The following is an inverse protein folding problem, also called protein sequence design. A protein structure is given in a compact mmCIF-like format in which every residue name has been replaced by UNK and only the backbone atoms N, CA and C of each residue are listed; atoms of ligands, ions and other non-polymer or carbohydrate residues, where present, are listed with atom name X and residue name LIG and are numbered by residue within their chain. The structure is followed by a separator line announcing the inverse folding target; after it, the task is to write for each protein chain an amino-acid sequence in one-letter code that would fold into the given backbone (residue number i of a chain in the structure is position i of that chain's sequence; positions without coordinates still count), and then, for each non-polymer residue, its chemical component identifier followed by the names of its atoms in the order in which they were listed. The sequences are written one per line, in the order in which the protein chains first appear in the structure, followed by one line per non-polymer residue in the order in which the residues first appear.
data_IF_723874828955
#
_entry.id   IF_723874828955
#
_cell.length_a   1.000
_cell.length_b   1.000
_cell.length_c   1.000
_cell.angle_alpha   90.00
_cell.angle_beta   90.00
_cell.angle_gamma   90.00
#
_symmetry.space_group_name_H-M   'P 1'
#
loop_
_entity.id
_entity.type
_entity.pdbx_description
1 polymer ?
#
# COMPACT_ATOMS: atom_id res chain seq x y z
N UNK A 1 13.17 23.84 6.24
CA UNK A 1 12.26 25.78 6.01
C UNK A 1 11.20 25.03 6.53
N UNK A 2 10.66 26.29 6.89
CA UNK A 2 9.58 26.37 7.92
C UNK A 2 8.13 26.12 6.80
N UNK A 3 7.35 25.43 6.91
CA UNK A 3 6.20 25.02 5.72
C UNK A 3 5.23 26.35 6.04
N UNK A 4 4.58 26.89 5.40
CA UNK A 4 4.06 28.52 5.36
C UNK A 4 2.67 27.74 6.25
N UNK A 5 2.08 28.34 7.49
CA UNK A 5 1.37 27.98 8.16
C UNK A 5 -0.11 27.24 7.53
N UNK A 6 -0.36 27.93 6.45
CA UNK A 6 -1.47 27.94 6.10
C UNK A 6 -1.57 26.27 5.01
N UNK A 7 -0.17 26.08 4.18
CA UNK A 7 0.00 24.63 3.87
C UNK A 7 -0.51 23.64 5.06
N UNK A 8 0.10 23.80 6.54
CA UNK A 8 0.08 22.99 7.59
C UNK A 8 -1.06 22.63 7.85
N UNK A 9 -2.19 23.23 7.97
CA UNK A 9 -3.64 23.42 8.09
C UNK A 9 -4.08 22.37 6.92
N UNK A 10 -4.13 22.37 5.72
CA UNK A 10 -4.34 21.68 4.78
C UNK A 10 -4.21 20.18 4.80
N UNK A 11 -3.11 20.01 5.23
CA UNK A 11 -2.06 18.64 6.04
C UNK A 11 -2.83 18.09 6.94
N UNK A 12 -2.95 18.88 7.87
CA UNK A 12 -3.26 18.08 9.07
C UNK A 12 -5.24 17.51 8.89
N UNK A 13 -5.81 18.84 8.04
CA UNK A 13 -7.20 18.28 7.13
C UNK A 13 -7.30 16.98 6.49
N UNK A 14 -5.97 16.69 6.12
CA UNK A 14 -5.84 15.49 5.21
C UNK A 14 -5.69 14.41 6.06
N UNK A 15 -4.90 14.56 7.06
CA UNK A 15 -4.43 13.61 8.05
C UNK A 15 -5.55 13.23 9.12
N UNK A 16 -6.09 14.39 9.91
CA UNK A 16 -6.98 13.90 10.38
C UNK A 16 -8.64 12.97 10.00
N UNK A 17 -8.60 13.36 8.63
CA UNK A 17 -10.17 12.92 7.86
C UNK A 17 -9.70 11.89 7.26
N UNK A 18 -8.46 11.05 6.88
CA UNK A 18 -7.79 10.10 6.18
C UNK A 18 -8.09 8.97 7.25
N UNK A 19 -7.57 9.18 8.38
CA UNK A 19 -7.86 8.66 9.52
C UNK A 19 -9.47 8.31 9.98
N UNK A 20 -10.57 9.63 9.54
CA UNK A 20 -11.89 8.60 9.92
C UNK A 20 -12.15 8.11 8.44
N UNK A 21 -11.34 7.60 7.68
CA UNK A 21 -11.52 6.71 6.44
C UNK A 21 -12.46 7.69 4.83
N UNK A 22 -12.51 8.78 5.04
CA UNK A 22 -12.41 9.32 4.15
C UNK A 22 -11.91 9.13 2.80
N UNK A 23 -11.80 9.55 1.77
CA UNK A 23 -10.81 9.08 0.36
C UNK A 23 -9.90 10.32 0.26
N UNK A 24 -8.64 10.37 -0.50
CA UNK A 24 -8.07 11.74 -1.00
C UNK A 24 -8.81 12.60 -1.86
N UNK A 25 -9.45 11.90 -2.40
CA UNK A 25 -10.68 12.30 -3.91
C UNK A 25 -11.43 13.60 -2.79
N UNK A 26 -12.06 12.90 -2.45
CA UNK A 26 -13.41 13.31 -1.61
C UNK A 26 -13.15 14.95 -0.97
N UNK A 27 -11.74 14.52 -0.02
CA UNK A 27 -11.11 15.30 0.09
C UNK A 27 -10.35 16.97 -0.37
N UNK A 28 -10.07 16.44 -1.39
CA UNK A 28 -9.51 17.44 -2.02
C UNK A 28 -10.77 18.18 -2.72
N UNK A 29 -12.06 17.80 -3.57
CA UNK A 29 -13.34 18.05 -3.59
C UNK A 29 -13.88 19.22 -2.59
N UNK A 30 -13.56 18.74 -1.32
CA UNK A 30 -14.46 19.86 -0.24
C UNK A 30 -13.47 20.57 -0.35
N UNK A 31 -12.22 20.60 -0.34
CA UNK A 31 -11.58 21.84 -0.15
C UNK A 31 -12.11 22.83 -1.68
N UNK A 32 -11.43 22.39 -2.48
CA UNK A 32 -11.44 22.91 -4.04
C UNK A 32 -13.55 23.76 -3.48
N UNK A 33 -14.51 23.02 -3.04
CA UNK A 33 -15.30 23.72 -2.84
C UNK A 33 -15.32 24.81 -1.46
N UNK A 34 -14.59 24.67 -0.56
CA UNK A 34 -14.33 25.83 0.19
C UNK A 34 -13.69 26.59 -0.13
N UNK A 35 -13.15 26.84 -1.74
CA UNK A 35 -12.19 27.90 -2.24
C UNK A 35 -10.96 28.05 -1.89
N UNK A 36 -10.46 26.64 -1.50
CA UNK A 36 -8.86 26.24 -1.32
C UNK A 36 -8.09 26.68 -2.71
N UNK A 37 -7.21 26.90 -2.62
CA UNK A 37 -6.30 27.12 -4.06
C UNK A 37 -6.13 25.85 -4.69
N UNK A 38 -5.87 24.84 -5.94
CA UNK A 38 -5.95 23.63 -6.16
C UNK A 38 -4.08 23.39 -6.10
N UNK A 39 -3.34 24.48 -6.35
CA UNK A 39 -1.96 24.13 -6.35
C UNK A 39 -1.53 23.78 -4.82
N UNK A 40 -2.44 24.50 -3.95
CA UNK A 40 -1.79 24.07 -2.33
C UNK A 40 -2.35 22.88 -2.18
N UNK A 41 -3.81 22.55 -2.63
CA UNK A 41 -4.20 21.16 -2.00
C UNK A 41 -3.66 20.28 -2.68
N UNK A 42 -2.95 20.21 -4.03
CA UNK A 42 -1.85 19.51 -4.76
C UNK A 42 -0.51 19.09 -3.99
N UNK A 43 0.08 20.35 -3.61
CA UNK A 43 1.02 20.44 -2.47
C UNK A 43 0.70 19.64 -1.17
N UNK A 44 -0.49 19.79 -0.41
CA UNK A 44 -0.62 19.44 0.71
C UNK A 44 -0.88 17.73 0.46
N UNK A 45 -1.58 17.82 -1.23
CA UNK A 45 -1.72 15.74 -1.08
C UNK A 45 -0.51 15.08 -0.56
N UNK A 46 0.46 15.93 -2.09
CA UNK A 46 2.04 15.29 -1.92
C UNK A 46 2.66 14.81 -0.68
N UNK A 47 2.82 15.92 -0.02
CA UNK A 47 3.43 15.96 1.54
C UNK A 47 2.81 14.89 2.21
N UNK A 48 1.42 14.66 2.15
CA UNK A 48 0.48 13.74 3.17
C UNK A 48 0.88 12.24 2.53
N UNK A 49 0.82 12.16 0.98
CA UNK A 49 1.21 10.88 0.83
C UNK A 49 2.67 10.52 0.75
N UNK A 50 3.47 11.50 0.43
CA UNK A 50 5.11 11.34 1.31
C UNK A 50 4.79 10.35 2.81
N UNK A 51 4.25 11.35 3.53
CA UNK A 51 4.78 10.93 5.16
C UNK A 51 3.70 9.39 5.23
N UNK A 52 2.73 9.22 4.40
CA UNK A 52 2.32 8.17 4.81
C UNK A 52 2.58 6.70 3.90
N UNK A 53 3.93 7.07 3.10
CA UNK A 53 4.27 6.22 2.37
C UNK A 53 5.91 5.90 3.26
N UNK A 54 6.39 6.89 3.99
CA UNK A 54 7.10 6.80 5.19
C UNK A 54 6.51 5.81 6.20
N UNK A 55 5.46 6.05 6.35
CA UNK A 55 4.69 5.13 7.71
C UNK A 55 4.46 3.91 7.20
N UNK A 56 3.81 3.24 6.12
CA UNK A 56 3.63 2.13 5.73
C UNK A 56 4.39 1.20 6.21
N UNK A 57 3.93 -0.05 6.84
CA UNK A 57 5.29 -1.04 7.38
C UNK A 57 5.52 -1.48 5.85
N UNK A 58 6.72 -1.96 6.10
CA UNK A 58 7.35 -2.67 5.10
C UNK A 58 7.18 -3.86 5.33
N UNK A 59 6.16 -4.04 3.95
CA UNK A 59 5.59 -5.73 3.61
C UNK A 59 6.77 -6.82 3.82
N UNK A 60 7.49 -6.98 4.85
CA UNK A 60 8.99 -7.84 4.88
C UNK A 60 7.96 -9.28 4.41
N UNK A 61 7.35 -9.49 3.75
CA UNK A 61 7.01 -10.99 3.10
C UNK A 61 8.13 -11.89 2.78
N UNK A 62 8.57 -12.35 3.53
CA UNK A 62 9.66 -13.36 2.93
C UNK A 62 9.81 -14.03 1.95
N UNK A 63 10.44 -13.83 0.45
CA UNK A 63 10.40 -14.58 -0.79
C UNK A 63 9.92 -16.19 -0.33
N UNK A 64 8.36 -16.71 -0.56
CA UNK A 64 7.87 -17.94 -0.60
C UNK A 64 8.93 -18.12 -1.99
N UNK A 65 10.09 -19.15 -1.79
CA UNK A 65 10.87 -20.48 -2.82
C UNK A 65 9.99 -21.09 -3.51
N UNK A 66 9.08 -21.61 -4.66
CA UNK A 66 8.22 -22.60 -4.84
C UNK A 66 9.25 -23.13 -5.46
N UNK A 67 9.76 -24.27 -5.46
CA UNK A 67 10.55 -25.61 -5.52
C UNK A 67 9.40 -26.32 -6.53
N UNK A 68 9.68 -26.26 -7.95
CA UNK A 68 8.74 -27.23 -8.68
C UNK A 68 9.88 -28.61 -9.48
N UNK A 69 9.90 -29.50 -8.89
CA UNK A 69 10.48 -30.11 -10.09
C UNK A 69 9.74 -30.94 -11.07
N UNK A 70 11.11 -30.80 -12.00
CA UNK A 70 11.20 -30.91 -13.75
C UNK A 70 11.56 -31.34 -14.20
N UNK A 71 10.48 -32.46 -15.21
CA UNK A 71 11.70 -33.45 -16.30
C UNK A 71 12.24 -32.75 -17.25
N UNK A 72 12.89 -33.80 -17.90
CA UNK A 72 14.24 -33.61 -19.04
C UNK A 72 12.93 -32.73 -20.21
N UNK A 73 11.74 -32.57 -20.24
CA UNK A 73 10.72 -31.89 -21.51
C UNK A 73 9.98 -31.05 -20.86
N UNK A 74 10.60 -30.72 -19.79
CA UNK A 74 9.80 -29.04 -18.93
C UNK A 74 8.67 -29.20 -18.11
N UNK A 75 8.13 -30.52 -17.92
CA UNK A 75 6.82 -30.78 -17.39
C UNK A 75 6.70 -31.28 -15.52
N UNK A 76 6.12 -30.70 -15.07
CA UNK A 76 5.61 -30.67 -13.77
C UNK A 76 5.50 -32.54 -13.20
N UNK A 77 6.53 -33.11 -12.77
CA UNK A 77 6.37 -34.29 -12.16
C UNK A 77 5.35 -34.09 -10.41
N UNK A 78 4.44 -35.03 -10.72
CA UNK A 78 3.74 -35.20 -9.65
C UNK A 78 4.13 -36.58 -8.80
N UNK A 79 5.03 -36.32 -7.59
CA UNK A 79 5.05 -37.12 -7.20
C UNK A 79 4.34 -38.37 -6.07
N UNK A 80 3.92 -38.95 -6.41
CA UNK A 80 2.96 -40.09 -5.83
C UNK A 80 3.45 -40.91 -4.58
N UNK A 81 3.01 -40.57 -3.35
CA UNK A 81 3.34 -41.36 -2.16
C UNK A 81 3.38 -42.56 -2.46
N UNK A 82 4.46 -43.02 -2.15
CA UNK A 82 5.32 -44.89 -2.01
C UNK A 82 4.26 -45.30 -0.81
N UNK A 83 4.43 -46.77 -1.51
CA UNK A 83 3.61 -47.84 -0.77
C UNK A 83 3.36 -47.70 0.55
N UNK A 84 4.87 -47.37 1.42
CA UNK A 84 5.07 -47.06 2.98
C UNK A 84 3.96 -46.12 3.26
N UNK A 85 4.04 -45.15 2.39
CA UNK A 85 3.23 -43.56 3.13
C UNK A 85 1.79 -43.91 2.85
N UNK A 86 1.31 -44.69 2.32
CA UNK A 86 -0.05 -45.52 2.34
C UNK A 86 -0.41 -45.88 3.41
N UNK A 87 0.50 -46.97 3.95
CA UNK A 87 0.21 -48.24 5.25
C UNK A 87 0.61 -48.00 6.64
N UNK A 88 1.48 -46.74 6.86
CA UNK A 88 1.24 -46.09 8.06
C UNK A 88 1.13 -44.76 8.48
N UNK A 89 0.39 -44.53 7.49
CA UNK A 89 -0.24 -42.99 8.11
C UNK A 89 -1.71 -43.02 7.49
#
# INVERSE_FOLDING_TARGET
MEKPAYLQKVIDYFKNNLKKGYTMQSLEWALLRQGYSKALIDRAAAEVTKELAMKAPVLKEKPIIKHEIIDEYDRPVKIKKGFFGRLFG
#
